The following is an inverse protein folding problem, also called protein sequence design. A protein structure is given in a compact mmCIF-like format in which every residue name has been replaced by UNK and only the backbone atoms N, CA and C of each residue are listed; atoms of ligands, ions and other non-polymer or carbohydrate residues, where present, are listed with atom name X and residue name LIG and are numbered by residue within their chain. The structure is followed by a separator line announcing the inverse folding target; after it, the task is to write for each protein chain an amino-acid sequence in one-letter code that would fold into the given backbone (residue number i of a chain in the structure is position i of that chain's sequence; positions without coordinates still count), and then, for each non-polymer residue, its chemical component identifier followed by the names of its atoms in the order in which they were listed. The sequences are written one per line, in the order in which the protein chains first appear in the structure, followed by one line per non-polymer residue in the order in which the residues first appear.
data_IF_979767309957
#
_entry.id   IF_979767309957
#
_cell.length_a   1.000
_cell.length_b   1.000
_cell.length_c   1.000
_cell.angle_alpha   90.00
_cell.angle_beta   90.00
_cell.angle_gamma   90.00
#
_symmetry.space_group_name_H-M   'P 1'
#
loop_
_entity.id
_entity.type
_entity.pdbx_description
1 polymer ?
#
# COMPACT_ATOMS: atom_id res chain seq x y z
N UNK A 1 -8.40 -63.08 47.82
CA UNK A 1 -8.60 -62.42 46.22
C UNK A 1 -8.69 -61.31 46.25
N UNK A 2 -8.04 -60.63 47.32
CA UNK A 2 -6.35 -60.42 46.87
C UNK A 2 -6.12 -59.79 44.96
N UNK A 3 -5.07 -59.54 45.07
CA UNK A 3 -4.04 -58.25 45.69
C UNK A 3 -3.46 -57.57 44.27
N UNK A 4 -3.39 -56.31 44.70
CA UNK A 4 -1.71 -55.89 44.97
C UNK A 4 -2.02 -54.29 44.77
N UNK A 5 -1.90 -53.31 46.29
CA UNK A 5 0.36 -53.63 46.49
C UNK A 5 0.28 -52.54 45.76
N UNK A 6 0.76 -51.65 45.82
CA UNK A 6 1.75 -50.55 47.19
C UNK A 6 1.26 -49.31 47.12
N UNK A 7 1.00 -49.33 48.97
CA UNK A 7 1.79 -47.64 49.20
C UNK A 7 3.35 -47.04 49.08
N UNK A 8 3.76 -46.21 48.46
CA UNK A 8 4.64 -45.32 49.15
C UNK A 8 4.64 -43.96 49.02
N UNK A 9 4.24 -43.00 50.32
CA UNK A 9 5.04 -42.06 51.34
C UNK A 9 4.15 -40.49 50.85
N UNK A 10 3.40 -40.08 50.79
CA UNK A 10 3.72 -38.96 51.62
C UNK A 10 5.14 -38.72 51.81
N UNK A 11 5.62 -37.67 50.89
CA UNK A 11 6.73 -37.03 51.59
C UNK A 11 6.44 -35.46 50.90
N UNK A 12 5.68 -34.71 51.45
CA UNK A 12 6.05 -33.41 52.27
C UNK A 12 7.11 -32.76 51.51
N UNK A 13 7.23 -32.11 50.58
CA UNK A 13 7.92 -30.86 50.53
C UNK A 13 6.76 -29.58 51.27
N UNK A 14 7.18 -29.20 52.40
CA UNK A 14 6.46 -28.68 53.40
C UNK A 14 5.95 -26.91 52.32
N UNK A 15 5.02 -27.29 52.86
CA UNK A 15 4.50 -25.96 53.25
C UNK A 15 4.93 -24.28 52.97
N UNK A 16 4.17 -24.10 51.83
CA UNK A 16 3.84 -22.28 51.33
C UNK A 16 2.22 -21.97 50.91
N UNK A 17 1.14 -22.12 51.95
CA UNK A 17 0.00 -21.55 51.52
C UNK A 17 0.06 -20.49 50.64
N UNK A 18 0.24 -19.76 49.93
CA UNK A 18 0.53 -18.41 49.21
C UNK A 18 -0.77 -18.49 48.90
N UNK A 19 -1.28 -17.28 49.63
CA UNK A 19 -2.30 -16.58 49.52
C UNK A 19 -2.14 -16.10 48.55
N UNK A 20 -2.54 -16.12 47.25
CA UNK A 20 -2.42 -15.49 46.32
C UNK A 20 -3.76 -14.55 46.21
N UNK A 21 -4.11 -13.21 46.67
CA UNK A 21 -4.74 -12.59 46.40
C UNK A 21 -5.31 -12.98 44.84
N UNK A 22 -6.71 -12.86 45.08
CA UNK A 22 -6.97 -12.70 43.53
C UNK A 22 -6.48 -11.39 42.79
N UNK A 23 -6.60 -10.32 43.13
CA UNK A 23 -6.09 -9.15 42.40
C UNK A 23 -4.60 -9.47 42.17
N UNK A 24 -3.75 -9.77 42.82
CA UNK A 24 -2.24 -10.62 42.45
C UNK A 24 -1.88 -11.74 41.23
N UNK A 25 -3.26 -12.22 41.41
CA UNK A 25 -3.27 -13.37 40.34
C UNK A 25 -3.58 -12.52 38.65
N UNK A 26 -4.87 -12.00 38.89
CA UNK A 26 -5.41 -11.10 37.60
C UNK A 26 -4.38 -10.13 37.02
N UNK A 27 -3.41 -9.38 38.59
CA UNK A 27 -2.26 -8.60 37.63
C UNK A 27 -1.32 -9.31 36.97
N UNK A 28 -0.90 -10.32 37.43
CA UNK A 28 0.07 -11.25 36.66
C UNK A 28 -0.36 -12.14 35.35
N UNK A 29 -1.64 -12.23 35.40
CA UNK A 29 -2.39 -12.50 34.16
C UNK A 29 -2.65 -11.16 32.77
N UNK A 30 -2.81 -9.87 33.42
CA UNK A 30 -2.87 -8.93 32.41
C UNK A 30 -1.31 -8.45 32.31
N UNK A 31 -0.70 -8.74 33.34
CA UNK A 31 0.98 -8.16 32.62
C UNK A 31 1.51 -8.97 31.73
N UNK A 32 1.56 -10.69 31.77
CA UNK A 32 1.47 -11.51 31.04
C UNK A 32 0.97 -11.38 29.05
N UNK A 33 -0.22 -10.71 29.34
CA UNK A 33 -1.34 -10.24 28.37
C UNK A 33 -0.64 -9.30 27.65
N UNK A 34 -0.14 -8.22 28.36
CA UNK A 34 0.41 -7.02 28.00
C UNK A 34 2.13 -7.60 27.07
N UNK A 35 2.57 -7.75 28.07
CA UNK A 35 3.93 -8.31 27.08
C UNK A 35 3.63 -9.23 25.99
N UNK A 36 2.96 -10.09 25.93
CA UNK A 36 2.53 -11.06 24.86
C UNK A 36 2.37 -10.08 23.83
N UNK A 37 1.37 -9.16 24.09
CA UNK A 37 0.86 -8.48 22.73
C UNK A 37 2.05 -7.01 21.97
N UNK A 38 3.03 -6.89 23.33
CA UNK A 38 3.98 -5.79 22.93
C UNK A 38 5.21 -7.04 22.13
N UNK A 39 5.06 -8.52 22.28
CA UNK A 39 6.21 -8.97 21.72
C UNK A 39 5.50 -9.26 20.34
N UNK A 40 4.32 -9.71 20.04
CA UNK A 40 3.45 -9.66 18.67
C UNK A 40 4.48 -8.49 17.61
N UNK A 41 3.80 -6.92 18.30
CA UNK A 41 3.99 -5.91 17.94
C UNK A 41 5.33 -5.44 17.67
N UNK A 42 6.41 -5.90 18.39
CA UNK A 42 7.77 -6.06 18.27
C UNK A 42 8.32 -6.79 17.06
N UNK A 43 7.85 -8.04 17.09
CA UNK A 43 8.04 -9.19 16.06
C UNK A 43 7.29 -8.44 14.37
N UNK A 44 6.62 -8.27 14.57
CA UNK A 44 5.77 -8.00 13.05
C UNK A 44 6.07 -6.61 12.66
N UNK A 45 7.30 -5.89 13.21
CA UNK A 45 8.28 -4.67 13.35
C UNK A 45 9.51 -4.94 12.55
N UNK A 46 10.08 -6.06 13.43
CA UNK A 46 11.40 -6.74 12.83
C UNK A 46 10.90 -7.52 11.36
N UNK A 47 9.66 -8.13 11.23
CA UNK A 47 9.66 -9.02 10.09
C UNK A 47 9.22 -7.91 8.68
N UNK A 48 9.25 -6.84 9.07
CA UNK A 48 9.21 -5.82 7.99
C UNK A 48 10.43 -5.38 7.21
N UNK A 49 11.38 -5.36 8.55
CA UNK A 49 13.03 -4.50 8.11
C UNK A 49 13.62 -5.48 7.37
N UNK A 50 13.27 -6.83 7.20
CA UNK A 50 13.93 -7.99 6.51
C UNK A 50 13.25 -8.20 5.09
N UNK A 51 12.34 -7.91 4.93
CA UNK A 51 11.61 -7.75 3.49
C UNK A 51 11.91 -6.82 2.43
N UNK A 52 12.94 -5.71 2.82
CA UNK A 52 13.14 -4.43 1.66
C UNK A 52 14.65 -5.12 1.09
N UNK A 53 15.37 -6.02 1.75
CA UNK A 53 16.29 -6.70 1.25
C UNK A 53 16.19 -7.79 0.10
N UNK A 54 15.32 -8.42 0.14
CA UNK A 54 14.76 -9.98 -0.23
C UNK A 54 14.31 -9.47 -1.80
N UNK A 55 13.46 -8.65 -2.06
CA UNK A 55 13.12 -8.11 -2.62
C UNK A 55 13.39 -6.89 -3.75
N UNK A 56 14.63 -6.50 -3.04
CA UNK A 56 15.45 -5.12 -4.10
C UNK A 56 16.59 -5.85 -4.95
N UNK A 57 17.00 -7.18 -4.46
CA UNK A 57 18.16 -7.82 -5.60
C UNK A 57 17.38 -8.61 -6.34
N UNK A 58 16.26 -8.63 -6.85
CA UNK A 58 15.18 -9.71 -7.75
C UNK A 58 14.88 -8.48 -8.43
N UNK A 59 14.17 -7.75 -8.06
CA UNK A 59 13.56 -6.61 -8.82
C UNK A 59 14.95 -6.17 -9.71
N UNK A 60 16.24 -5.78 -8.94
CA UNK A 60 17.05 -5.10 -10.01
C UNK A 60 17.56 -6.02 -11.08
N UNK A 61 17.28 -7.74 -11.02
CA UNK A 61 17.84 -7.90 -11.91
C UNK A 61 17.10 -7.63 -13.28
N UNK A 62 15.76 -8.17 -12.81
CA UNK A 62 14.68 -8.10 -13.39
C UNK A 62 14.74 -6.85 -14.61
N UNK A 63 14.72 -5.99 -13.84
CA UNK A 63 15.47 -4.42 -14.43
C UNK A 63 16.30 -4.04 -15.27
N UNK A 64 17.60 -5.14 -14.69
CA UNK A 64 18.56 -5.03 -15.73
C UNK A 64 18.60 -5.70 -16.90
N UNK A 65 17.75 -6.73 -16.94
CA UNK A 65 17.35 -7.68 -17.91
C UNK A 65 16.07 -7.10 -18.79
N UNK A 66 15.18 -5.93 -18.37
CA UNK A 66 14.47 -5.85 -18.95
C UNK A 66 15.14 -4.27 -20.06
N UNK A 67 16.01 -3.43 -19.09
CA UNK A 67 16.76 -2.64 -19.98
C UNK A 67 17.38 -2.90 -21.42
N UNK A 68 18.35 -4.61 -21.19
CA UNK A 68 18.81 -4.63 -22.20
C UNK A 68 17.90 -5.07 -23.06
N UNK A 69 17.22 -5.38 -22.88
CA UNK A 69 16.30 -6.00 -24.28
C UNK A 69 14.90 -4.76 -24.87
N UNK A 70 15.22 -3.76 -23.79
CA UNK A 70 14.67 -2.76 -24.11
C UNK A 70 15.20 -1.39 -25.39
N UNK A 71 16.91 -2.22 -25.04
CA UNK A 71 17.89 -0.89 -25.95
C UNK A 71 18.13 -2.20 -27.15
N UNK A 72 17.65 -3.04 -27.45
CA UNK A 72 17.71 -4.14 -28.98
C UNK A 72 16.35 -3.53 -29.78
N UNK A 73 14.93 -3.07 -29.29
CA UNK A 73 14.01 -2.86 -29.86
C UNK A 73 13.60 -1.67 -30.05
N UNK A 74 14.65 -0.66 -29.72
CA UNK A 74 13.43 0.46 -29.87
C UNK A 74 13.76 1.27 -31.39
N UNK A 75 12.60 1.14 -32.05
CA UNK A 75 13.27 1.98 -33.02
C UNK A 75 13.04 3.34 -33.30
N UNK A 76 14.25 4.21 -32.77
CA UNK A 76 13.97 5.50 -32.64
C UNK A 76 14.77 6.39 -33.66
N UNK A 77 14.52 6.38 -34.91
CA UNK A 77 14.99 7.57 -35.44
C UNK A 77 13.70 8.14 -36.56
N UNK A 78 12.36 8.76 -35.53
CA UNK A 78 11.56 9.45 -36.52
C UNK A 78 12.13 10.70 -36.34
N UNK A 79 12.17 11.38 -37.99
CA UNK A 79 12.27 12.88 -38.16
C UNK A 79 12.56 13.63 -37.42
N UNK A 80 13.29 14.81 -36.41
CA UNK A 80 12.76 15.56 -35.79
C UNK A 80 12.26 16.80 -36.64
N UNK A 81 11.15 16.64 -36.93
CA UNK A 81 10.59 17.59 -37.88
C UNK A 81 10.02 18.42 -36.25
N UNK A 82 10.93 19.71 -35.93
CA UNK A 82 10.41 20.77 -34.99
C UNK A 82 8.66 20.70 -34.85
N UNK A 83 7.99 20.84 -34.42
CA UNK A 83 6.72 20.69 -33.95
C UNK A 83 6.22 22.08 -34.13
N UNK A 84 5.57 22.32 -35.51
CA UNK A 84 5.21 22.99 -35.54
C UNK A 84 3.46 23.02 -34.75
N UNK A 85 2.86 24.14 -34.15
CA UNK A 85 2.06 24.21 -33.09
C UNK A 85 0.54 23.36 -34.04
N UNK A 86 0.23 21.95 -33.20
CA UNK A 86 -1.17 21.43 -33.66
C UNK A 86 -2.09 22.15 -33.35
N UNK A 87 -2.70 22.86 -34.24
CA UNK A 87 -3.87 23.68 -33.93
C UNK A 87 -5.12 22.33 -33.78
N UNK A 88 -5.95 22.33 -32.54
CA UNK A 88 -7.10 21.48 -32.59
C UNK A 88 -8.30 22.08 -32.79
N UNK A 89 -8.94 21.91 -33.64
CA UNK A 89 -10.41 22.31 -33.90
C UNK A 89 -11.39 21.94 -32.54
N UNK A 90 -12.19 23.11 -32.28
CA UNK A 90 -13.52 22.80 -31.27
C UNK A 90 -14.82 22.69 -31.67
N UNK A 91 -15.43 22.80 -32.99
CA UNK A 91 -16.69 23.34 -33.58
C UNK A 91 -17.35 22.49 -32.86
N UNK A 92 -17.27 21.10 -32.76
CA UNK A 92 -18.67 20.85 -32.37
C UNK A 92 -18.46 19.78 -31.31
N UNK A 93 -17.07 19.92 -30.80
CA UNK A 93 -16.74 19.06 -29.37
C UNK A 93 -17.65 19.14 -28.04
N UNK A 94 -17.77 18.50 -27.37
CA UNK A 94 -18.13 18.64 -25.92
C UNK A 94 -17.46 19.78 -25.14
N UNK A 95 -18.00 20.68 -24.44
CA UNK A 95 -17.09 21.43 -23.71
C UNK A 95 -17.65 21.80 -22.39
N UNK A 96 -16.92 22.08 -20.92
CA UNK A 96 -17.38 21.92 -20.37
C UNK A 96 -17.15 23.30 -19.35
N UNK A 97 -17.81 24.13 -18.92
CA UNK A 97 -16.48 25.67 -18.19
C UNK A 97 -17.12 26.62 -18.96
N UNK A 98 -16.47 27.63 -18.56
CA UNK A 98 -17.26 29.36 -19.12
C UNK A 98 -16.38 29.09 -20.40
N UNK A 99 -17.31 29.51 -21.84
CA UNK A 99 -16.97 29.63 -22.97
C UNK A 99 -15.68 31.18 -23.19
N UNK A 100 -16.13 31.66 -22.12
CA UNK A 100 -15.02 32.93 -21.62
C UNK A 100 -13.57 32.89 -21.18
N UNK A 101 -13.75 31.82 -20.80
CA UNK A 101 -11.97 31.47 -20.08
C UNK A 101 -10.92 31.51 -21.25
N UNK A 102 -10.32 32.22 -20.68
CA UNK A 102 -8.63 32.02 -21.67
C UNK A 102 -8.25 30.90 -22.23
N UNK A 103 -8.29 29.70 -21.50
CA UNK A 103 -7.34 28.94 -21.37
C UNK A 103 -8.44 27.55 -21.70
N UNK A 104 -8.06 26.66 -22.84
CA UNK A 104 -8.72 25.32 -23.02
C UNK A 104 -7.56 24.57 -22.67
N UNK A 105 -8.47 23.69 -21.99
CA UNK A 105 -7.31 21.98 -21.83
C UNK A 105 -8.64 20.95 -22.83
N UNK A 106 -7.95 20.15 -24.07
CA UNK A 106 -8.19 19.44 -24.18
C UNK A 106 -7.54 17.91 -24.18
N UNK A 107 -8.69 17.34 -23.68
CA UNK A 107 -8.48 16.18 -23.26
C UNK A 107 -8.37 15.24 -24.46
N UNK A 108 -7.29 13.79 -24.46
CA UNK A 108 -7.66 12.75 -25.23
C UNK A 108 -7.67 11.64 -24.97
N UNK A 109 -9.12 10.94 -25.07
CA UNK A 109 -8.88 9.85 -24.08
C UNK A 109 -10.21 9.07 -25.11
N UNK A 110 -9.80 7.42 -23.99
CA UNK A 110 -10.29 6.02 -25.01
C UNK A 110 -10.99 5.76 -23.62
N UNK A 111 -12.10 5.03 -24.24
CA UNK A 111 -13.26 4.61 -22.86
C UNK A 111 -12.48 3.12 -22.60
N UNK A 112 -11.60 2.37 -23.18
CA UNK A 112 -10.92 1.47 -22.49
C UNK A 112 -9.52 1.53 -22.28
N UNK A 113 -8.84 2.75 -21.97
CA UNK A 113 -7.82 3.03 -21.16
C UNK A 113 -7.61 3.21 -20.09
N UNK A 114 -6.97 2.20 -19.05
CA UNK A 114 -7.35 2.38 -17.47
C UNK A 114 -6.52 3.40 -16.82
N UNK A 115 -5.70 4.16 -17.32
CA UNK A 115 -4.89 5.77 -16.96
C UNK A 115 -6.48 6.76 -16.92
N UNK A 116 -7.26 6.55 -18.07
CA UNK A 116 -7.94 7.85 -18.63
C UNK A 116 -8.89 7.35 -17.60
N UNK A 117 -9.53 5.77 -17.18
CA UNK A 117 -10.53 6.04 -16.14
C UNK A 117 -10.03 6.56 -14.62
N UNK A 118 -8.90 6.04 -14.39
CA UNK A 118 -8.31 6.52 -13.28
C UNK A 118 -8.08 8.22 -13.20
N UNK A 119 -7.44 8.98 -14.30
CA UNK A 119 -7.71 10.54 -14.58
C UNK A 119 -9.01 10.85 -14.14
N UNK A 120 -10.27 10.26 -14.71
CA UNK A 120 -11.37 10.50 -14.30
C UNK A 120 -12.26 10.65 -13.24
N UNK A 121 -11.85 9.54 -12.62
CA UNK A 121 -11.65 9.36 -11.17
C UNK A 121 -10.97 10.27 -9.85
N UNK A 122 -9.75 10.54 -10.20
CA UNK A 122 -8.73 11.07 -9.11
C UNK A 122 -8.95 12.56 -9.33
N UNK A 123 -7.86 13.16 -11.04
CA UNK A 123 -7.69 14.42 -11.35
C UNK A 123 -8.92 15.18 -11.81
N UNK A 124 -9.64 14.61 -12.34
CA UNK A 124 -10.75 15.18 -13.52
C UNK A 124 -11.41 16.20 -12.32
N UNK A 125 -11.86 15.38 -11.08
CA UNK A 125 -12.79 16.33 -9.93
C UNK A 125 -12.14 17.84 -9.48
N UNK A 126 -10.45 17.73 -9.72
CA UNK A 126 -10.02 18.42 -9.02
C UNK A 126 -9.66 19.86 -9.87
N UNK A 127 -9.71 19.13 -11.43
CA UNK A 127 -9.68 20.69 -12.52
C UNK A 127 -10.87 20.70 -12.41
N UNK A 128 -12.20 20.24 -12.31
CA UNK A 128 -13.62 21.09 -12.28
C UNK A 128 -13.50 21.78 -11.23
N UNK A 129 -13.41 21.70 -10.16
CA UNK A 129 -13.06 22.59 -9.00
C UNK A 129 -12.87 23.79 -8.73
N UNK A 130 -11.39 23.21 -9.59
CA UNK A 130 -10.42 24.50 -8.75
C UNK A 130 -9.83 25.14 -10.16
N UNK A 131 -10.43 25.07 -11.34
CA UNK A 131 -9.77 25.73 -12.77
C UNK A 131 -11.58 25.87 -13.38
N UNK A 132 -12.13 24.58 -13.85
CA UNK A 132 -13.60 24.71 -14.50
C UNK A 132 -14.58 25.62 -13.94
N UNK A 133 -15.28 25.48 -12.41
CA UNK A 133 -15.90 25.88 -11.45
C UNK A 133 -15.58 27.29 -11.61
N UNK A 134 -14.12 27.77 -11.35
CA UNK A 134 -13.71 29.22 -11.02
C UNK A 134 -13.86 29.92 -12.55
N UNK A 135 -14.06 29.42 -13.54
CA UNK A 135 -13.90 29.90 -15.03
C UNK A 135 -13.14 30.48 -15.79
N UNK A 136 -11.51 29.72 -15.28
CA UNK A 136 -9.92 30.01 -15.69
C UNK A 136 -10.35 28.93 -16.95
N UNK A 137 -11.01 27.97 -17.00
CA UNK A 137 -10.11 26.84 -17.99
C UNK A 137 -11.76 26.49 -18.24
N UNK A 138 -11.69 25.90 -20.10
CA UNK A 138 -13.38 25.11 -20.38
C UNK A 138 -12.87 24.13 -21.39
#
# INVERSE_FOLDING_TARGET
MDSDEIDSKQTQVNAGKISIKKSLLISLLVLLILVSLVAVIFANSYMTLKSEQVTKSELKEIITKLESKISENQPSEQPIMQPEPVIVSLDNDPIIGNSDASITIVEFSDFQCPFCARFQIETFPLILEQYVDTGKVK
#
